data_IF_931701262825
#
_entry.id   IF_931701262825
#
_cell.length_a   1.000
_cell.length_b   1.000
_cell.length_c   1.000
_cell.angle_alpha   90.00
_cell.angle_beta   90.00
_cell.angle_gamma   90.00
#
_symmetry.space_group_name_H-M   'P 1'
#
loop_
_entity.id
_entity.type
_entity.pdbx_description
1 polymer ?
#
# COMPACT_ATOMS: atom_id res chain seq x y z
N UNK A 1 -37.58 10.84 -36.44
CA UNK A 1 -38.14 11.29 -34.99
C UNK A 1 -36.90 11.20 -33.75
N UNK A 2 -35.98 12.11 -33.62
CA UNK A 2 -35.11 11.53 -32.66
C UNK A 2 -35.55 11.59 -31.00
N UNK A 3 -35.62 10.70 -30.19
CA UNK A 3 -36.09 10.48 -29.33
C UNK A 3 -35.17 11.19 -28.50
N UNK A 4 -35.34 12.43 -27.49
CA UNK A 4 -34.62 12.90 -26.71
C UNK A 4 -34.41 11.91 -25.38
N UNK A 5 -33.49 11.12 -24.86
CA UNK A 5 -33.33 10.32 -23.76
C UNK A 5 -32.57 11.48 -22.86
N UNK A 6 -34.07 12.26 -21.64
CA UNK A 6 -33.36 12.26 -20.79
C UNK A 6 -32.98 11.61 -19.35
N UNK A 7 -32.15 11.48 -19.32
CA UNK A 7 -31.05 10.93 -18.16
C UNK A 7 -31.35 11.98 -16.96
N UNK A 8 -32.56 11.71 -16.02
CA UNK A 8 -32.11 12.46 -14.97
C UNK A 8 -31.49 11.81 -13.63
N UNK A 9 -30.32 12.41 -13.16
CA UNK A 9 -29.50 11.93 -12.27
C UNK A 9 -30.27 12.22 -11.00
N UNK A 10 -30.42 11.36 -10.38
CA UNK A 10 -30.64 11.35 -8.99
C UNK A 10 -29.09 11.26 -8.01
N UNK A 11 -28.98 13.14 -8.04
CA UNK A 11 -27.82 13.08 -7.08
C UNK A 11 -27.68 12.81 -5.72
N UNK A 12 -28.55 12.43 -4.85
CA UNK A 12 -28.40 11.24 -3.62
C UNK A 12 -28.34 10.33 -3.91
N UNK A 13 -28.33 9.22 -5.03
CA UNK A 13 -27.95 8.02 -5.37
C UNK A 13 -26.19 8.29 -5.70
N UNK A 14 -25.58 9.19 -6.56
CA UNK A 14 -24.03 9.41 -6.53
C UNK A 14 -23.59 9.85 -5.38
N UNK A 15 -24.19 10.46 -4.38
CA UNK A 15 -23.83 11.26 -2.54
C UNK A 15 -23.57 10.12 -1.75
N UNK A 16 -24.15 8.69 -2.29
CA UNK A 16 -24.77 7.61 -1.91
C UNK A 16 -23.36 6.35 -2.12
N UNK A 17 -23.22 6.52 -3.71
CA UNK A 17 -22.48 6.05 -3.93
C UNK A 17 -20.80 6.27 -3.52
N UNK A 18 -20.48 8.02 -3.47
CA UNK A 18 -19.41 8.05 -3.48
C UNK A 18 -18.76 7.99 -1.70
N UNK A 19 -19.74 8.15 -1.10
CA UNK A 19 -19.69 7.79 0.52
C UNK A 19 -19.54 6.53 0.49
N UNK A 20 -19.92 5.10 0.06
CA UNK A 20 -19.34 4.27 0.22
C UNK A 20 -18.25 3.61 -0.29
N UNK A 21 -17.63 4.28 -1.42
CA UNK A 21 -16.24 4.44 -1.91
C UNK A 21 -14.86 4.85 -1.23
N UNK A 22 -16.08 5.77 -0.55
CA UNK A 22 -14.63 6.73 0.72
C UNK A 22 -14.76 5.96 1.40
N UNK A 23 -15.89 5.13 2.62
CA UNK A 23 -15.86 4.21 3.70
C UNK A 23 -14.86 3.30 3.14
N UNK A 24 -15.27 2.18 1.72
CA UNK A 24 -14.47 1.31 1.41
C UNK A 24 -13.13 1.61 1.37
N UNK A 25 -12.59 2.68 0.80
CA UNK A 25 -11.11 2.96 0.73
C UNK A 25 -10.67 3.64 2.55
N UNK A 26 -11.67 4.34 3.40
CA UNK A 26 -11.43 3.78 4.53
C UNK A 26 -10.88 2.92 5.45
N UNK A 27 -11.56 1.84 5.54
CA UNK A 27 -11.76 0.28 5.99
C UNK A 27 -10.38 -0.50 5.44
N UNK A 28 -10.25 -0.62 4.58
CA UNK A 28 -8.86 -0.42 3.37
C UNK A 28 -7.73 -0.31 4.67
N UNK A 29 -7.42 1.05 4.72
CA UNK A 29 -6.60 1.70 6.05
C UNK A 29 -6.74 1.22 6.93
N UNK A 30 -7.61 1.43 7.72
CA UNK A 30 -7.74 0.69 9.13
C UNK A 30 -6.88 -0.75 9.62
N UNK A 31 -6.87 -1.56 8.68
CA UNK A 31 -6.59 -2.98 8.92
C UNK A 31 -4.75 -2.95 8.72
N UNK A 32 -4.59 -2.48 8.38
CA UNK A 32 -2.83 -2.32 8.02
C UNK A 32 -2.02 -1.65 8.99
N UNK A 33 -0.98 -2.56 9.86
CA UNK A 33 -0.05 -2.58 10.04
C UNK A 33 0.62 -0.92 10.52
N UNK A 34 0.61 0.18 11.21
CA UNK A 34 1.28 0.97 11.27
C UNK A 34 2.87 0.95 11.17
N UNK A 35 3.47 -0.27 11.24
CA UNK A 35 4.60 -0.44 11.36
C UNK A 35 5.16 -2.16 11.03
N UNK A 36 5.66 -2.56 10.34
CA UNK A 36 6.04 -4.49 10.36
C UNK A 36 7.31 -4.22 11.45
N UNK A 37 7.47 -5.39 11.83
CA UNK A 37 8.87 -5.88 12.43
C UNK A 37 9.65 -7.11 10.84
N UNK A 38 10.81 -7.43 10.48
CA UNK A 38 11.56 -8.75 10.24
C UNK A 38 10.91 -9.84 9.71
N UNK A 39 9.68 -10.27 10.78
CA UNK A 39 8.97 -10.99 10.27
C UNK A 39 8.05 -10.74 9.24
N UNK A 40 6.91 -9.56 9.90
CA UNK A 40 6.31 -9.37 8.65
C UNK A 40 6.68 -9.11 7.20
N UNK A 41 8.13 -8.23 7.22
CA UNK A 41 8.82 -8.21 6.28
C UNK A 41 8.35 -9.13 5.46
N UNK A 42 9.63 -10.53 5.96
CA UNK A 42 9.70 -11.69 5.33
C UNK A 42 8.22 -12.19 4.54
N UNK A 43 7.38 -11.91 5.37
CA UNK A 43 5.92 -13.03 5.22
C UNK A 43 5.46 -12.07 3.53
N UNK A 44 5.66 -10.74 3.62
CA UNK A 44 4.81 -9.76 2.48
C UNK A 44 6.03 -10.04 1.49
N UNK A 45 7.40 -10.05 1.58
CA UNK A 45 8.23 -9.89 -0.15
C UNK A 45 8.06 -11.01 -0.09
N UNK A 46 7.51 -12.23 0.53
CA UNK A 46 8.16 -13.71 0.47
C UNK A 46 9.80 -13.48 0.47
N UNK A 47 10.17 -13.20 0.76
CA UNK A 47 12.08 -13.13 0.52
C UNK A 47 12.93 -13.90 2.01
N UNK A 48 13.51 -14.52 1.98
CA UNK A 48 14.56 -14.94 3.31
C UNK A 48 15.35 -13.96 3.29
N UNK A 49 16.13 -13.32 4.46
CA UNK A 49 16.67 -12.21 5.31
C UNK A 49 17.52 -12.28 5.00
N UNK A 50 18.52 -13.20 4.53
CA UNK A 50 19.49 -13.01 3.77
C UNK A 50 19.61 -12.37 2.01
N UNK A 51 18.27 -12.51 1.48
CA UNK A 51 17.79 -11.77 -0.02
C UNK A 51 17.26 -10.67 0.60
N UNK A 52 16.93 -10.75 1.48
CA UNK A 52 15.79 -8.87 1.75
C UNK A 52 17.28 -7.96 2.18
N UNK A 53 18.74 -8.73 3.02
CA UNK A 53 20.19 -7.82 3.23
C UNK A 53 20.56 -7.68 1.65
N UNK A 54 20.89 -8.91 1.01
CA UNK A 54 21.52 -8.26 -0.52
C UNK A 54 20.93 -7.77 -1.47
N UNK A 55 19.43 -7.45 -1.82
CA UNK A 55 18.48 -6.99 -2.65
C UNK A 55 18.73 -5.29 -2.11
N UNK A 56 17.88 -5.07 -1.09
CA UNK A 56 17.24 -3.92 -0.76
C UNK A 56 17.55 -3.11 0.48
N UNK A 57 18.06 -3.91 1.68
CA UNK A 57 18.05 -3.38 2.90
C UNK A 57 18.96 -2.55 3.00
N UNK A 58 19.81 -2.62 2.49
CA UNK A 58 21.25 -1.65 2.84
C UNK A 58 20.66 -0.31 1.51
N UNK A 59 19.98 0.04 0.73
CA UNK A 59 19.80 1.23 0.12
C UNK A 59 19.26 1.97 0.77
N UNK A 60 20.02 3.07 0.66
CA UNK A 60 19.59 4.41 1.52
C UNK A 60 18.30 4.63 1.36
N UNK A 61 17.58 5.03 0.38
CA UNK A 61 16.24 4.99 0.49
C UNK A 61 15.06 4.23 1.42
N UNK A 62 15.80 2.89 1.40
CA UNK A 62 14.79 1.63 2.61
C UNK A 62 14.65 2.22 3.81
N UNK A 63 13.03 2.34 3.69
CA UNK A 63 12.33 2.75 5.44
C UNK A 63 12.91 2.39 6.08
N UNK A 64 13.57 2.07 7.29
CA UNK A 64 13.98 1.16 8.15
C UNK A 64 14.45 2.07 9.98
N UNK A 65 13.84 1.71 10.62
CA UNK A 65 13.44 2.31 12.22
C UNK A 65 14.60 1.08 13.01
N UNK A 66 15.82 1.42 13.46
CA UNK A 66 15.83 0.02 15.05
C UNK A 66 15.60 0.82 16.02
N UNK A 67 14.73 0.24 16.86
CA UNK A 67 13.81 0.92 18.18
C UNK A 67 14.78 -0.67 19.08
N UNK A 68 15.33 -0.55 20.34
CA UNK A 68 16.28 -1.45 20.92
C UNK A 68 16.96 -1.92 19.80
N UNK A 69 16.61 -3.47 20.26
CA UNK A 69 17.00 -4.55 19.92
C UNK A 69 16.42 -4.92 17.87
N UNK A 70 15.21 -4.65 17.37
CA UNK A 70 14.58 -4.49 16.57
C UNK A 70 14.41 -4.01 15.62
N UNK A 71 14.17 -4.61 14.33
CA UNK A 71 13.69 -3.38 13.12
C UNK A 71 12.23 -3.22 13.01
N UNK A 72 12.52 -2.16 12.67
CA UNK A 72 10.63 -1.45 12.33
C UNK A 72 10.78 -1.21 10.91
N UNK A 73 9.76 -1.01 10.38
CA UNK A 73 9.05 -0.66 8.48
C UNK A 73 8.24 0.05 8.46
N UNK A 74 8.03 1.13 8.42
CA UNK A 74 6.90 2.05 8.55
C UNK A 74 5.72 1.38 7.36
N UNK A 75 4.72 0.79 7.23
CA UNK A 75 4.38 0.17 6.33
C UNK A 75 3.67 0.56 5.73
N UNK A 76 3.21 1.91 5.30
CA UNK A 76 3.05 3.04 3.87
C UNK A 76 4.06 3.17 3.27
N UNK A 77 5.11 3.53 3.69
CA UNK A 77 6.62 3.85 3.08
C UNK A 77 7.30 2.74 2.29
N UNK A 78 7.23 1.89 3.31
CA UNK A 78 8.06 0.72 2.93
C UNK A 78 7.10 -0.19 1.44
N UNK A 79 6.02 -0.03 1.47
CA UNK A 79 5.32 -0.47 0.44
C UNK A 79 5.45 0.10 -1.18
N UNK A 80 5.77 1.73 -0.91
CA UNK A 80 5.50 2.38 -1.88
C UNK A 80 7.21 2.41 -2.43
N UNK A 81 8.55 1.96 -1.41
CA UNK A 81 9.76 1.68 -1.93
C UNK A 81 9.80 0.79 -3.01
N UNK A 82 9.52 -0.37 -2.04
CA UNK A 82 9.22 -2.02 -2.50
C UNK A 82 8.82 -2.06 -4.51
N UNK A 83 7.81 -1.31 -4.45
CA UNK A 83 7.35 -0.90 -5.67
C UNK A 83 7.78 -0.23 -6.59
N UNK A 84 8.10 0.55 -6.20
CA UNK A 84 9.80 1.82 -6.94
C UNK A 84 10.52 0.21 -7.27
N UNK A 85 11.37 -0.34 -5.93
CA UNK A 85 12.26 -1.08 -6.18
C UNK A 85 11.99 -2.03 -7.27
N UNK A 86 10.72 -2.50 -7.04
CA UNK A 86 10.56 -4.08 -7.69
C UNK A 86 10.59 -3.33 -9.66
N UNK A 87 9.75 -2.25 -9.94
CA UNK A 87 10.54 -1.56 -11.27
C UNK A 87 11.52 -1.39 -11.68
N UNK A 88 12.64 -1.01 -10.65
CA UNK A 88 13.47 -0.51 -10.80
C UNK A 88 14.58 -2.09 -11.62
N UNK A 89 14.32 -3.41 -11.16
CA UNK A 89 14.78 -4.71 -11.49
C UNK A 89 15.05 -4.53 -13.24
N UNK A 90 15.92 -4.56 -13.74
CA UNK A 90 16.02 -4.98 -15.21
C UNK A 90 16.76 -6.24 -15.20
N UNK A 91 15.73 -7.55 -15.47
CA UNK A 91 16.32 -8.74 -15.87
C UNK A 91 16.92 -9.61 -16.11
#
# INVERSE_FOLDING_TARGET
>A
MKDFLSVTINKAEILKICREQVEQLIQEFDNEFVFWDTNQLKKRTCMSWNTIQEYFFFDPRFPKRKVGGKWYFPAHETREFLREWLLEQTG
#
